data_IF_065676904390
#
_entry.id   IF_065676904390
#
_cell.length_a   1.000
_cell.length_b   1.000
_cell.length_c   1.000
_cell.angle_alpha   90.00
_cell.angle_beta   90.00
_cell.angle_gamma   90.00
#
_symmetry.space_group_name_H-M   'P 1'
#
loop_
_entity.id
_entity.type
_entity.pdbx_description
1 polymer ?
#
# COMPACT_ATOMS: atom_id res chain seq x y z
N UNK A 1 -5.06 12.49 -18.83
CA UNK A 1 -5.66 11.93 -17.18
C UNK A 1 -4.87 13.68 -16.14
N UNK A 2 -4.48 14.31 -17.20
CA UNK A 2 -3.76 15.85 -15.92
C UNK A 2 -4.82 16.28 -15.58
N UNK A 3 -6.08 16.54 -15.82
CA UNK A 3 -7.38 17.18 -15.41
C UNK A 3 -8.14 16.49 -14.23
N UNK A 4 -7.94 15.53 -14.31
CA UNK A 4 -8.11 14.19 -12.87
C UNK A 4 -7.84 14.58 -11.77
N UNK A 5 -8.60 16.01 -10.82
CA UNK A 5 -8.05 15.92 -9.40
C UNK A 5 -6.97 15.49 -8.88
N UNK A 6 -5.92 15.73 -9.78
CA UNK A 6 -4.61 14.76 -9.22
C UNK A 6 -4.49 14.64 -7.51
N UNK A 7 -4.80 13.01 -6.76
CA UNK A 7 -3.62 12.50 -6.18
C UNK A 7 -4.16 11.47 -6.18
N UNK A 8 -3.38 10.40 -7.10
CA UNK A 8 -3.82 8.78 -6.79
C UNK A 8 -2.52 8.76 -5.60
N UNK A 9 -3.74 8.18 -4.78
CA UNK A 9 -2.77 8.28 -2.90
C UNK A 9 -2.45 6.54 -2.46
N UNK A 10 -3.44 5.66 -2.92
CA UNK A 10 -3.23 4.38 -2.51
C UNK A 10 -2.88 3.68 -3.51
N UNK A 11 -2.98 2.62 -4.33
CA UNK A 11 -3.05 1.91 -5.26
C UNK A 11 -4.89 1.25 -5.23
N UNK A 12 -4.79 0.55 -6.92
CA UNK A 12 -6.30 0.65 -7.19
C UNK A 12 -6.67 -1.06 -7.97
N UNK A 13 -6.10 -1.88 -6.85
CA UNK A 13 -5.88 -3.11 -7.11
C UNK A 13 -5.93 -4.14 -6.06
N UNK A 14 -6.53 -5.33 -6.04
CA UNK A 14 -5.74 -6.17 -4.76
C UNK A 14 -4.57 -6.55 -4.68
N UNK A 15 -3.93 -6.65 -3.77
CA UNK A 15 -2.67 -7.08 -3.30
C UNK A 15 -2.42 -8.29 -4.06
N UNK A 16 -1.44 -8.26 -5.15
CA UNK A 16 -0.73 -9.47 -5.72
C UNK A 16 0.36 -10.07 -4.22
N UNK A 17 0.08 -11.69 -4.33
CA UNK A 17 0.92 -12.58 -3.58
C UNK A 17 1.88 -13.29 -4.50
N UNK A 18 3.46 -12.37 -4.39
CA UNK A 18 4.58 -12.76 -5.69
C UNK A 18 5.23 -13.83 -5.15
N UNK A 19 4.81 -14.65 -3.92
CA UNK A 19 5.16 -16.02 -3.89
C UNK A 19 3.73 -17.04 -3.79
N UNK A 20 2.60 -17.09 -4.24
CA UNK A 20 1.45 -17.49 -4.21
C UNK A 20 1.28 -16.99 -5.70
N UNK A 21 0.31 -16.38 -5.80
CA UNK A 21 -0.78 -15.61 -7.03
C UNK A 21 0.45 -15.37 -8.26
N UNK A 22 1.52 -14.98 -8.15
CA UNK A 22 2.34 -14.40 -8.95
C UNK A 22 3.82 -15.41 -9.34
N UNK A 23 3.57 -16.82 -8.87
CA UNK A 23 5.00 -17.90 -8.72
C UNK A 23 3.76 -18.69 -9.48
N UNK A 24 3.50 -19.10 -10.82
CA UNK A 24 3.61 -20.15 -11.38
C UNK A 24 4.01 -21.48 -10.71
N UNK A 25 3.31 -22.43 -10.81
CA UNK A 25 3.87 -24.09 -10.23
C UNK A 25 5.10 -24.37 -10.97
N UNK A 26 5.42 -23.87 -12.07
CA UNK A 26 6.46 -23.57 -13.02
C UNK A 26 7.20 -22.61 -12.51
N UNK A 27 7.42 -21.77 -11.86
CA UNK A 27 8.18 -20.98 -11.46
C UNK A 27 8.29 -21.22 -9.51
N UNK A 28 7.30 -21.84 -9.26
CA UNK A 28 7.34 -22.33 -7.98
C UNK A 28 8.52 -23.71 -7.56
N UNK A 29 8.85 -24.52 -8.44
CA UNK A 29 9.51 -25.46 -9.25
C UNK A 29 11.15 -25.11 -9.30
N UNK A 30 10.95 -24.00 -9.94
CA UNK A 30 12.97 -22.97 -9.84
C UNK A 30 13.00 -22.35 -8.60
N UNK A 31 11.68 -22.05 -7.46
CA UNK A 31 12.12 -21.73 -6.46
C UNK A 31 12.46 -22.39 -5.57
N UNK A 32 12.21 -23.61 -5.74
CA UNK A 32 12.76 -24.85 -4.93
C UNK A 32 14.33 -25.04 -4.77
N UNK A 33 14.79 -24.71 -2.99
CA UNK A 33 16.28 -25.20 -2.92
C UNK A 33 16.97 -26.48 -3.64
N UNK A 34 17.77 -26.50 -3.81
CA UNK A 34 19.02 -27.18 -4.10
C UNK A 34 19.64 -27.62 -3.22
N UNK A 35 19.60 -28.75 -2.20
CA UNK A 35 20.21 -28.93 -1.30
C UNK A 35 21.49 -29.12 -1.33
N UNK A 36 21.86 -28.09 -1.55
CA UNK A 36 23.57 -28.57 -0.61
C UNK A 36 24.57 -27.43 0.41
N UNK A 37 25.09 -28.52 0.72
CA UNK A 37 26.63 -28.04 2.20
C UNK A 37 26.34 -27.81 3.47
N UNK A 38 26.10 -28.05 4.41
CA UNK A 38 26.48 -27.60 5.73
C UNK A 38 28.00 -26.91 5.68
N UNK A 39 27.74 -25.71 5.73
CA UNK A 39 28.41 -24.54 6.91
C UNK A 39 28.06 -23.45 6.71
N UNK A 40 27.90 -22.95 8.08
CA UNK A 40 27.39 -21.02 8.29
C UNK A 40 26.52 -20.21 7.20
N UNK A 41 25.26 -19.37 7.99
CA UNK A 41 24.23 -18.64 7.50
C UNK A 41 23.41 -19.08 6.58
N UNK A 42 22.45 -19.41 6.91
CA UNK A 42 21.39 -19.59 5.63
C UNK A 42 21.56 -18.82 4.48
N UNK A 43 22.89 -19.44 3.40
CA UNK A 43 22.10 -18.51 2.26
C UNK A 43 21.04 -18.99 1.27
N UNK A 44 19.72 -18.53 1.85
CA UNK A 44 18.61 -18.89 1.04
C UNK A 44 18.65 -18.15 0.11
N UNK A 45 17.83 -18.93 -1.07
CA UNK A 45 17.66 -17.96 -2.47
C UNK A 45 17.28 -16.54 -2.18
N UNK A 46 17.62 -16.01 -2.89
CA UNK A 46 16.97 -14.47 -2.71
C UNK A 46 16.07 -14.19 -3.81
N UNK A 47 15.47 -13.46 -3.62
CA UNK A 47 13.70 -12.99 -4.67
C UNK A 47 13.91 -11.60 -4.67
N UNK A 48 14.28 -11.08 -5.60
CA UNK A 48 13.92 -9.23 -5.41
C UNK A 48 12.37 -9.17 -6.41
N UNK A 49 11.42 -8.17 -5.80
CA UNK A 49 10.57 -7.42 -6.32
C UNK A 49 11.04 -5.89 -6.33
N UNK A 50 10.42 -5.06 -7.38
CA UNK A 50 10.36 -4.13 -7.57
C UNK A 50 9.10 -3.78 -7.86
N UNK A 51 8.78 -2.54 -6.63
CA UNK A 51 7.60 -1.78 -6.65
C UNK A 51 7.98 -0.52 -7.15
N UNK A 52 7.25 -0.18 -8.38
CA UNK A 52 6.88 0.94 -9.07
C UNK A 52 5.74 2.03 -9.45
N UNK A 53 5.53 2.80 -7.88
CA UNK A 53 4.47 3.65 -7.59
C UNK A 53 3.40 3.23 -7.95
N UNK A 54 3.22 2.24 -6.89
CA UNK A 54 2.29 1.34 -6.50
C UNK A 54 1.32 1.63 -5.41
N UNK A 55 1.14 2.91 -5.12
CA UNK A 55 0.74 4.01 -3.80
C UNK A 55 0.95 3.65 -2.33
N UNK A 56 0.79 2.50 -1.93
CA UNK A 56 0.99 1.87 -0.72
C UNK A 56 1.74 0.49 -0.96
N UNK A 57 1.83 -0.40 0.64
CA UNK A 57 2.40 -1.61 1.08
C UNK A 57 1.78 -2.41 0.97
N UNK A 58 0.40 -2.93 0.16
CA UNK A 58 -0.07 -4.09 0.31
C UNK A 58 0.11 -5.19 -0.91
N UNK A 59 1.31 -5.26 -1.73
CA UNK A 59 1.96 -6.13 -2.36
C UNK A 59 2.73 -6.65 -1.52
N UNK A 60 3.73 -6.01 -0.41
CA UNK A 60 4.71 -6.42 0.27
C UNK A 60 4.11 -6.95 1.40
N UNK A 61 2.96 -6.22 2.07
CA UNK A 61 1.99 -7.05 3.26
C UNK A 61 1.30 -8.38 3.01
N UNK A 62 0.92 -8.77 1.50
CA UNK A 62 -0.05 -9.74 1.06
C UNK A 62 1.52 -10.93 0.98
N UNK A 63 2.47 -10.05 0.45
CA UNK A 63 3.64 -11.25 0.07
C UNK A 63 4.24 -11.72 1.28
N UNK A 64 4.20 -10.67 2.45
CA UNK A 64 5.31 -11.36 3.59
C UNK A 64 4.34 -12.32 3.70
N UNK A 65 2.82 -12.13 4.28
CA UNK A 65 1.84 -13.17 4.79
C UNK A 65 2.04 -14.59 4.65
N UNK A 66 2.65 -15.34 3.00
CA UNK A 66 3.27 -15.84 2.41
C UNK A 66 4.20 -16.63 3.53
N UNK A 67 5.26 -15.61 2.85
CA UNK A 67 6.66 -16.12 3.31
C UNK A 67 6.88 -16.49 4.86
N UNK A 68 5.87 -15.81 5.51
CA UNK A 68 5.68 -15.88 7.03
C UNK A 68 4.90 -17.59 7.40
N UNK A 69 4.38 -17.73 6.03
CA UNK A 69 3.72 -18.97 6.22
C UNK A 69 4.54 -20.47 5.94
N UNK A 70 4.73 -21.31 6.62
CA UNK A 70 5.64 -22.46 7.41
C UNK A 70 6.56 -23.37 6.46
N UNK A 71 5.84 -23.19 4.85
CA UNK A 71 5.90 -24.16 4.17
C UNK A 71 6.32 -23.40 2.74
N UNK A 72 5.68 -21.96 2.20
CA UNK A 72 6.48 -21.20 1.18
C UNK A 72 7.45 -20.39 1.53
N UNK A 73 7.78 -20.55 2.72
CA UNK A 73 8.82 -19.12 2.91
C UNK A 73 10.56 -19.78 3.31
N UNK A 74 10.18 -21.27 3.99
CA UNK A 74 11.41 -21.99 4.16
C UNK A 74 13.02 -21.92 3.09
N UNK A 75 13.80 -21.15 3.91
CA UNK A 75 15.05 -21.03 2.76
C UNK A 75 15.05 -20.17 1.52
N UNK A 76 13.91 -19.26 2.03
CA UNK A 76 14.25 -17.63 0.85
C UNK A 76 14.34 -16.56 1.71
N UNK A 77 14.76 -15.78 0.84
CA UNK A 77 14.60 -14.17 1.62
C UNK A 77 14.71 -13.38 0.35
N UNK A 78 13.09 -12.83 1.20
CA UNK A 78 12.61 -11.24 -0.34
C UNK A 78 13.04 -10.15 0.45
N UNK A 79 13.47 -9.78 -1.12
CA UNK A 79 13.88 -8.33 -1.07
C UNK A 79 12.47 -7.14 -1.50
N UNK A 80 12.31 -6.11 -1.39
CA UNK A 80 11.25 -5.46 -1.80
C UNK A 80 12.36 -3.78 -2.25
N UNK A 81 12.27 -3.91 -3.22
CA UNK A 81 12.58 -2.14 -3.81
C UNK A 81 11.53 -1.51 -4.14
N UNK A 82 11.19 -0.08 -3.08
CA UNK A 82 9.86 0.87 -2.85
C UNK A 82 10.20 1.81 -3.66
N UNK A 83 9.90 2.26 -5.12
CA UNK A 83 9.75 3.22 -5.67
C UNK A 83 8.76 4.29 -5.74
N UNK A 84 8.70 5.80 -5.39
CA UNK A 84 7.62 6.37 -5.51
C UNK A 84 8.36 7.76 -5.72
N UNK A 85 7.39 8.38 -6.80
CA UNK A 85 7.98 9.55 -7.64
C UNK A 85 8.07 10.81 -5.94
N UNK A 86 6.85 11.11 -5.56
CA UNK A 86 6.12 12.05 -4.41
C UNK A 86 6.96 11.11 -3.32
N UNK A 87 7.91 11.84 -2.32
CA UNK A 87 8.78 11.88 -1.29
C UNK A 87 7.75 11.23 -0.22
N UNK A 88 6.27 12.36 -0.19
CA UNK A 88 4.75 12.00 0.03
C UNK A 88 4.70 10.57 0.49
N UNK A 89 4.62 10.37 -0.25
CA UNK A 89 4.11 8.83 -0.70
C UNK A 89 5.18 7.71 0.00
N UNK A 90 6.14 8.14 -0.53
CA UNK A 90 7.39 7.16 0.19
C UNK A 90 7.41 7.30 1.77
N UNK A 91 7.35 8.25 2.43
CA UNK A 91 7.31 8.33 3.54
C UNK A 91 5.96 7.58 4.22
N UNK A 92 4.91 7.58 3.63
CA UNK A 92 3.31 7.80 4.06
C UNK A 92 3.90 5.71 3.87
N UNK A 93 4.67 4.96 3.40
CA UNK A 93 4.47 3.94 2.82
C UNK A 93 5.29 3.62 3.99
N UNK A 94 7.04 3.92 4.19
CA UNK A 94 7.52 3.90 5.64
C UNK A 94 6.60 3.57 6.76
N UNK A 95 5.95 4.52 7.26
CA UNK A 95 4.83 4.94 8.11
C UNK A 95 3.76 3.84 8.48
N UNK A 96 2.83 3.51 7.06
CA UNK A 96 2.29 2.35 7.10
C UNK A 96 2.56 0.94 7.09
N UNK A 97 4.14 0.29 6.87
CA UNK A 97 4.50 -0.67 6.68
C UNK A 97 5.21 -1.19 8.17
N UNK A 98 5.31 0.23 8.75
CA UNK A 98 5.84 0.76 10.23
C UNK A 98 5.02 0.21 11.40
N UNK A 99 3.91 0.95 10.67
CA UNK A 99 2.53 0.75 11.92
C UNK A 99 2.42 -0.73 11.71
N UNK A 100 2.09 -1.49 10.15
CA UNK A 100 1.62 -2.83 10.10
C UNK A 100 2.96 -3.99 10.92
N UNK A 101 4.05 -3.65 10.98
CA UNK A 101 5.00 -5.02 11.54
C UNK A 101 5.07 -4.00 13.38
N UNK A 102 4.75 -2.93 13.83
CA UNK A 102 4.77 -2.80 14.90
C UNK A 102 3.97 -4.06 15.93
N UNK A 103 4.81 -5.23 16.54
CA UNK A 103 4.32 -5.96 17.76
C UNK A 103 4.13 -5.80 18.91
N UNK A 104 4.78 -4.53 19.20
CA UNK A 104 4.02 -3.83 20.68
C UNK A 104 2.24 -3.59 20.63
N UNK A 105 2.11 -3.09 19.67
CA UNK A 105 0.62 -2.77 19.82
C UNK A 105 0.07 -4.13 19.39
N UNK A 106 -1.36 -4.07 20.25
CA UNK A 106 -2.65 -5.22 19.94
C UNK A 106 -2.39 -5.14 18.96
N UNK A 107 -2.94 -6.64 18.34
CA UNK A 107 -3.48 -6.97 16.80
C UNK A 107 -4.44 -6.07 16.45
N UNK A 108 -5.27 -6.13 17.43
CA UNK A 108 -6.70 -5.38 16.90
C UNK A 108 -6.56 -3.70 16.43
N UNK A 109 -5.68 -3.49 17.70
CA UNK A 109 -5.63 -1.66 17.41
C UNK A 109 -5.08 -1.53 16.14
N UNK A 110 -4.02 -2.32 16.44
CA UNK A 110 -2.54 -2.11 14.91
C UNK A 110 -3.41 -2.15 13.34
N UNK A 111 -4.31 -2.91 13.32
CA UNK A 111 -5.09 -3.31 12.33
C UNK A 111 -6.13 -1.70 12.10
N UNK A 112 -6.96 -1.63 13.20
CA UNK A 112 -7.46 -0.32 13.30
C UNK A 112 -6.77 0.89 12.78
N UNK A 113 -6.06 1.12 13.68
CA UNK A 113 -4.85 2.33 13.38
C UNK A 113 -4.50 2.14 11.99
N UNK A 114 -3.88 1.05 11.21
CA UNK A 114 -3.70 1.13 9.99
C UNK A 114 -4.18 1.81 8.84
N UNK A 115 -6.16 1.14 9.31
CA UNK A 115 -7.14 1.92 8.68
C UNK A 115 -7.09 3.09 8.80
N UNK A 116 -7.06 3.47 10.11
CA UNK A 116 -7.26 5.29 10.20
C UNK A 116 -6.36 5.69 9.82
N UNK A 117 -4.98 5.52 9.65
CA UNK A 117 -4.06 5.93 8.80
C UNK A 117 -4.02 5.98 7.21
N UNK A 118 -4.58 4.78 6.91
CA UNK A 118 -4.39 4.67 5.66
C UNK A 118 -5.58 5.28 4.87
N UNK A 119 -7.22 5.68 5.13
CA UNK A 119 -7.70 5.75 4.50
C UNK A 119 -8.63 7.10 5.21
N UNK A 120 -8.59 7.39 6.16
CA UNK A 120 -9.19 8.49 7.19
C UNK A 120 -8.29 9.84 6.89
N UNK A 121 -9.81 11.09 6.75
CA UNK A 121 -9.38 12.18 6.78
C UNK A 121 -9.21 12.61 8.37
N UNK A 122 -9.71 12.17 9.06
CA UNK A 122 -9.81 12.34 10.27
C UNK A 122 -9.49 11.28 11.08
N UNK A 123 -8.71 11.12 12.23
CA UNK A 123 -8.01 10.03 12.96
C UNK A 123 -8.85 10.20 14.60
N UNK A 124 -9.00 9.00 15.09
CA UNK A 124 -9.00 9.21 16.59
C UNK A 124 -7.81 9.83 17.42
N UNK A 125 -8.04 10.61 18.57
CA UNK A 125 -7.14 11.33 19.67
C UNK A 125 -6.23 10.26 19.37
N UNK A 126 -6.35 8.69 19.68
CA UNK A 126 -4.81 7.39 19.64
C UNK A 126 -4.37 7.66 18.33
N UNK A 127 -5.03 7.57 17.74
CA UNK A 127 -4.59 6.95 16.32
C UNK A 127 -3.41 8.80 16.08
N UNK A 128 -4.19 9.71 15.90
CA UNK A 128 -3.01 10.96 15.94
C UNK A 128 -2.36 10.88 16.89
N UNK A 129 -1.95 10.42 17.99
CA UNK A 129 -0.94 10.40 19.22
C UNK A 129 0.13 9.41 18.35
N UNK A 130 -0.60 8.44 17.99
CA UNK A 130 0.45 6.90 17.39
C UNK A 130 1.19 7.81 16.03
N UNK A 131 0.40 8.37 15.32
CA UNK A 131 1.17 8.83 14.13
C UNK A 131 2.44 9.95 14.50
N UNK A 132 2.22 11.08 15.54
CA UNK A 132 3.37 11.63 16.09
C UNK A 132 4.27 10.67 16.52
N UNK A 133 3.79 9.65 17.75
CA UNK A 133 5.39 9.23 17.71
C UNK A 133 6.16 7.71 16.57
N UNK A 134 5.38 7.54 15.85
CA UNK A 134 5.94 6.79 14.28
C UNK A 134 6.44 7.97 13.97
N UNK A 135 6.24 8.98 13.53
CA UNK A 135 6.88 9.89 12.55
C UNK A 135 8.03 10.44 13.27
N UNK A 136 7.93 10.49 14.64
CA UNK A 136 9.47 10.95 15.54
C UNK A 136 10.08 10.05 15.86
N UNK A 137 10.08 8.63 15.52
CA UNK A 137 10.84 7.45 15.28
C UNK A 137 11.68 7.40 13.76
N UNK A 138 10.54 8.03 12.78
CA UNK A 138 11.38 7.97 11.35
C UNK A 138 12.15 8.99 11.45
N UNK A 139 11.95 10.07 11.80
CA UNK A 139 13.08 11.42 11.97
C UNK A 139 13.97 11.15 12.73
N UNK A 140 14.46 10.61 14.37
CA UNK A 140 14.76 10.19 14.63
C UNK A 140 15.71 9.07 13.70
N UNK A 141 15.56 7.75 13.29
CA UNK A 141 15.93 7.13 12.07
C UNK A 141 16.76 7.62 11.39
N UNK A 142 16.30 8.45 10.63
CA UNK A 142 16.77 9.09 9.32
C UNK A 142 18.44 10.30 9.39
N UNK A 143 17.49 10.41 10.66
CA UNK A 143 18.87 11.47 11.18
C UNK A 143 19.94 10.87 11.70
N UNK A 144 19.63 9.85 12.77
CA UNK A 144 21.01 9.04 13.53
C UNK A 144 21.83 8.98 12.27
N UNK A 145 22.93 9.24 12.31
CA UNK A 145 24.77 8.87 12.22
C UNK A 145 25.03 7.59 12.58
N UNK A 146 23.66 6.89 13.54
CA UNK A 146 24.38 5.89 14.15
C UNK A 146 23.49 4.49 13.62
N UNK A 147 24.18 3.28 13.79
CA UNK A 147 23.37 1.88 13.45
C UNK A 147 22.23 2.05 13.81
N UNK A 148 20.81 1.87 13.16
CA UNK A 148 19.73 1.38 13.93
C UNK A 148 20.01 0.84 15.36
N UNK A 149 19.55 1.67 16.33
CA UNK A 149 19.26 0.76 17.84
C UNK A 149 18.85 -0.46 17.65
N UNK A 150 19.86 -1.20 18.67
CA UNK A 150 19.81 -2.44 18.30
C UNK A 150 18.29 -2.89 18.86
N UNK A 151 17.33 -3.69 18.02
CA UNK A 151 15.71 -3.50 19.06
C UNK A 151 14.81 -3.06 17.81
N UNK A 152 14.89 -2.11 16.74
CA UNK A 152 14.25 -1.40 15.97
C UNK A 152 13.67 -2.07 15.03
N UNK A 153 13.02 -1.98 14.28
CA UNK A 153 12.27 -2.33 12.89
C UNK A 153 12.71 -1.60 12.00
N UNK A 154 13.19 -0.78 12.42
CA UNK A 154 13.52 0.68 11.27
C UNK A 154 14.75 0.03 10.63
N UNK A 155 15.67 -0.83 11.22
CA UNK A 155 16.79 -1.03 10.74
C UNK A 155 17.03 -1.92 9.86
N UNK A 156 15.24 -2.56 9.40
CA UNK A 156 15.19 -3.40 8.21
C UNK A 156 14.62 -2.54 6.51
N UNK A 157 14.91 -1.16 7.41
CA UNK A 157 14.58 0.04 5.79
C UNK A 157 15.88 0.58 5.88
N UNK A 158 16.02 -0.04 4.12
CA UNK A 158 17.55 0.60 3.32
C UNK A 158 17.09 2.13 2.94
N UNK A 159 17.62 3.11 3.29
CA UNK A 159 17.20 4.10 2.73
C UNK A 159 19.08 4.61 1.48
N UNK A 160 19.55 3.72 1.49
CA UNK A 160 21.04 3.63 0.67
C UNK A 160 20.82 4.22 -0.58
N UNK A 161 19.67 4.04 -1.46
CA UNK A 161 19.87 4.76 -2.56
C UNK A 161 19.06 6.37 -2.52
N UNK A 162 18.96 6.85 -1.75
CA UNK A 162 18.47 8.27 -1.58
C UNK A 162 19.43 8.97 -1.40
N UNK A 163 19.20 10.09 -2.28
CA UNK A 163 20.86 11.17 -1.84
C UNK A 163 20.27 11.96 -0.81
N UNK A 164 21.06 12.72 -0.53
CA UNK A 164 21.16 13.55 0.89
C UNK A 164 19.60 14.67 0.88
N UNK A 165 19.76 15.21 -0.78
CA UNK A 165 18.19 16.10 -0.22
C UNK A 165 17.21 15.36 -0.38
N UNK A 166 16.99 13.73 -1.25
CA UNK A 166 15.70 12.81 -0.03
C UNK A 166 15.59 12.50 1.04
N UNK A 167 16.71 12.49 1.35
CA UNK A 167 16.84 12.78 2.94
C UNK A 167 16.20 13.69 3.46
N UNK A 168 16.65 14.10 3.27
CA UNK A 168 16.39 15.92 3.98
C UNK A 168 14.72 16.68 3.91
N UNK A 169 14.22 15.91 2.70
CA UNK A 169 12.79 16.11 2.06
C UNK A 169 11.79 15.18 2.84
N UNK A 170 12.37 13.86 2.72
CA UNK A 170 11.56 12.83 3.65
C UNK A 170 11.82 13.46 5.57
N UNK A 171 12.46 13.84 5.91
CA UNK A 171 12.87 14.64 7.11
C UNK A 171 11.91 15.95 7.14
N UNK A 172 11.79 16.69 6.35
CA UNK A 172 10.69 17.52 6.23
C UNK A 172 9.12 17.30 6.62
N UNK A 173 9.00 15.98 5.51
CA UNK A 173 7.77 15.36 5.63
C UNK A 173 7.47 14.55 7.30
N UNK A 174 8.68 13.65 7.33
CA UNK A 174 8.19 13.61 8.80
C UNK A 174 7.88 14.33 9.93
N UNK A 175 8.45 15.52 9.97
CA UNK A 175 8.31 16.26 10.86
C UNK A 175 6.81 17.61 10.57
N UNK A 176 6.71 17.54 8.93
CA UNK A 176 5.02 18.03 8.79
C UNK A 176 4.19 16.92 9.82
N UNK A 177 4.30 16.02 9.98
CA UNK A 177 3.61 15.10 10.50
C UNK A 177 2.99 15.11 12.09
N UNK A 178 4.46 15.76 13.14
CA UNK A 178 4.04 15.92 13.91
C UNK A 178 3.06 17.18 14.94
N UNK A 179 2.47 16.85 16.03
CA UNK A 179 1.45 17.62 16.41
C UNK A 179 1.60 19.33 17.09
N UNK A 180 2.30 20.02 15.76
CA UNK A 180 2.91 21.26 15.90
C UNK A 180 2.13 21.74 15.48
N UNK A 181 0.92 22.08 14.58
CA UNK A 181 0.52 23.39 14.62
C UNK A 181 -1.09 22.86 14.04
N UNK A 182 -2.25 23.52 14.40
CA UNK A 182 -3.23 23.27 14.06
C UNK A 182 -4.02 22.94 12.65
N UNK A 183 -4.27 22.14 12.14
CA UNK A 183 -5.15 21.91 10.72
C UNK A 183 -6.31 21.73 10.73
N UNK A 184 -7.27 22.47 10.02
CA UNK A 184 -8.42 21.73 9.98
C UNK A 184 -8.16 21.10 8.69
N UNK A 185 -8.72 19.84 8.56
CA UNK A 185 -8.23 18.54 7.29
C UNK A 185 -9.46 18.61 6.54
N UNK A 186 -10.82 19.06 7.05
CA UNK A 186 -11.97 18.99 6.67
C UNK A 186 -12.52 20.20 5.53
N UNK A 187 -11.45 21.20 6.36
CA UNK A 187 -11.76 22.66 5.19
C UNK A 187 -10.66 22.69 3.66
N UNK A 188 -9.54 21.34 4.40
CA UNK A 188 -8.33 21.71 3.14
C UNK A 188 -8.98 20.10 2.22
N UNK A 189 -9.96 19.16 2.74
CA UNK A 189 -10.97 18.91 1.67
C UNK A 189 -11.84 19.13 0.69
N UNK A 190 -12.44 20.12 1.42
CA UNK A 190 -13.78 20.78 1.12
C UNK A 190 -13.34 21.26 0.01
N UNK A 191 -12.07 21.79 0.20
CA UNK A 191 -11.77 23.22 -0.70
C UNK A 191 -11.24 22.21 -2.42
N UNK A 192 -10.67 21.18 -2.27
CA UNK A 192 -10.67 20.23 -3.32
C UNK A 192 -11.82 19.64 -4.00
N UNK A 193 -12.82 19.35 -2.77
CA UNK A 193 -14.11 18.55 -3.26
C UNK A 193 -14.96 20.19 -4.19
N UNK A 194 -14.84 20.81 -3.97
CA UNK A 194 -15.46 22.41 -4.24
C UNK A 194 -14.80 22.42 -5.65
N UNK A 195 -13.45 22.78 -6.08
CA UNK A 195 -12.40 22.71 -7.36
C UNK A 195 -13.03 21.52 -8.66
N UNK A 196 -13.30 20.03 -7.32
CA UNK A 196 -13.60 18.87 -8.25
C UNK A 196 -15.00 19.37 -9.20
N UNK A 197 -15.76 19.38 -8.20
CA UNK A 197 -17.49 19.15 -8.57
C UNK A 197 -18.09 20.70 -9.48
N UNK A 198 -17.06 21.83 -8.87
CA UNK A 198 -17.25 23.16 -9.54
C UNK A 198 -18.76 23.53 -9.35
N UNK A 199 -19.57 24.00 -9.43
CA UNK A 199 -21.08 24.39 -9.53
C UNK A 199 -21.78 23.22 -9.49
N UNK A 200 -21.66 22.19 -9.49
CA UNK A 200 -22.11 20.92 -9.12
C UNK A 200 -21.96 20.40 -7.23
N UNK A 201 -21.29 21.17 -6.87
CA UNK A 201 -20.63 21.15 -5.71
C UNK A 201 -22.07 20.44 -4.37
N UNK A 202 -22.86 21.21 -4.97
CA UNK A 202 -23.84 21.41 -3.91
C UNK A 202 -25.20 20.15 -4.33
N UNK A 203 -25.07 19.73 -5.48
CA UNK A 203 -25.40 19.11 -6.36
C UNK A 203 -25.08 17.52 -6.14
N UNK A 204 -23.48 17.49 -5.67
CA UNK A 204 -22.58 16.07 -5.31
C UNK A 204 -23.23 14.55 -5.02
N UNK A 205 -24.07 14.82 -3.79
CA UNK A 205 -24.62 14.12 -3.50
C UNK A 205 -25.16 13.13 -4.68
N UNK A 206 -26.14 13.14 -5.64
CA UNK A 206 -26.43 12.70 -6.69
C UNK A 206 -25.54 12.26 -7.94
N UNK A 207 -24.16 13.03 -7.90
CA UNK A 207 -22.93 12.73 -8.93
C UNK A 207 -22.46 11.19 -8.02
N UNK A 208 -22.02 11.29 -6.70
CA UNK A 208 -21.83 9.85 -5.91
C UNK A 208 -22.91 8.67 -5.98
N UNK A 209 -24.10 9.33 -6.20
CA UNK A 209 -24.81 7.91 -6.00
C UNK A 209 -24.72 7.25 -7.62
N UNK A 210 -24.36 8.08 -8.84
CA UNK A 210 -24.76 7.77 -9.92
C UNK A 210 -23.12 7.32 -10.05
N UNK A 211 -22.41 7.85 -9.74
CA UNK A 211 -20.79 7.36 -9.85
C UNK A 211 -20.86 5.95 -9.36
N UNK A 212 -21.48 5.87 -8.32
CA UNK A 212 -21.46 4.07 -7.51
C UNK A 212 -21.92 3.34 -8.72
N UNK A 213 -23.14 3.60 -8.95
CA UNK A 213 -24.57 2.89 -9.65
C UNK A 213 -23.76 2.61 -11.28
N UNK A 214 -23.66 3.63 -11.68
CA UNK A 214 -23.28 3.18 -12.99
C UNK A 214 -21.46 2.84 -13.56
N UNK A 215 -20.74 2.80 -12.49
CA UNK A 215 -18.96 2.83 -12.23
C UNK A 215 -18.52 1.79 -11.09
N UNK A 216 -18.75 1.67 -10.05
CA UNK A 216 -18.38 0.62 -9.25
C UNK A 216 -19.09 -0.28 -8.85
N UNK A 217 -20.92 -0.31 -8.55
CA UNK A 217 -21.65 -1.51 -8.42
C UNK A 217 -21.66 -2.00 -9.59
N UNK A 218 -21.36 -2.00 -10.44
CA UNK A 218 -21.59 -2.46 -12.07
C UNK A 218 -22.60 -3.40 -12.03
N UNK A 219 -23.68 -2.65 -12.76
CA UNK A 219 -24.92 -4.05 -12.77
C UNK A 219 -24.10 -5.23 -13.37
N UNK A 220 -24.46 -6.57 -12.31
CA UNK A 220 -23.96 -7.80 -12.29
C UNK A 220 -24.78 -7.97 -13.80
N UNK A 221 -24.26 -8.37 -14.90
CA UNK A 221 -24.74 -8.53 -16.01
C UNK A 221 -24.68 -10.25 -15.58
N UNK A 222 -25.90 -10.70 -16.03
CA UNK A 222 -26.33 -11.80 -15.35
C UNK A 222 -26.02 -12.56 -16.81
N UNK A 223 -24.23 -12.65 -17.47
CA UNK A 223 -24.01 -13.19 -18.24
C UNK A 223 -24.41 -15.06 -18.03
N UNK A 224 -24.43 -15.58 -19.31
CA UNK A 224 -25.59 -16.55 -19.43
C UNK A 224 -24.75 -17.62 -18.98
N UNK A 225 -23.44 -17.43 -17.92
CA UNK A 225 -22.84 -18.69 -17.13
C UNK A 225 -22.82 -18.55 -15.62
N UNK A 226 -23.20 -17.50 -15.07
CA UNK A 226 -22.81 -17.39 -13.86
C UNK A 226 -21.98 -17.14 -13.49
N UNK A 227 -20.73 -16.77 -14.52
CA UNK A 227 -19.23 -16.29 -13.64
C UNK A 227 -19.81 -14.31 -13.51
N UNK A 228 -19.64 -14.25 -12.26
CA UNK A 228 -19.63 -12.77 -11.76
C UNK A 228 -18.03 -12.53 -12.02
N UNK A 229 -17.74 -11.46 -12.99
CA UNK A 229 -16.65 -10.74 -13.55
C UNK A 229 -16.16 -9.74 -12.44
N UNK A 230 -16.81 -9.77 -11.20
CA UNK A 230 -15.71 -8.50 -10.75
C UNK A 230 -16.51 -8.13 -9.07
N UNK A 231 -15.64 -8.65 -7.60
CA UNK A 231 -16.10 -8.53 -6.42
C UNK A 231 -16.55 -6.56 -6.16
N UNK A 232 -16.14 -5.82 -6.89
CA UNK A 232 -16.49 -4.17 -6.75
C UNK A 232 -17.43 -3.91 -5.75
N UNK A 233 -18.88 -4.66 -6.43
CA UNK A 233 -20.09 -4.76 -5.32
C UNK A 233 -19.76 -4.57 -3.46
N UNK A 234 -18.66 -5.15 -3.71
CA UNK A 234 -18.52 -5.47 -1.76
C UNK A 234 -17.75 -3.93 -1.34
N UNK A 235 -17.68 -3.47 -1.74
CA UNK A 235 -17.37 -1.58 -1.70
C UNK A 235 -18.83 -1.05 -1.53
N UNK A 236 -19.39 -1.14 -0.63
CA UNK A 236 -20.54 -0.67 -0.50
C UNK A 236 -21.22 0.36 -0.60
N UNK A 237 -22.43 1.18 -0.92
CA UNK A 237 -22.83 2.14 -1.18
C UNK A 237 -22.79 3.33 -0.20
N UNK A 238 -23.01 2.78 1.08
CA UNK A 238 -22.78 3.73 2.32
C UNK A 238 -21.73 3.96 2.60
N UNK A 239 -20.78 3.13 2.69
CA UNK A 239 -19.03 3.40 2.56
C UNK A 239 -18.67 4.20 1.78
N UNK A 240 -18.94 3.62 0.10
CA UNK A 240 -18.45 4.64 -0.62
C UNK A 240 -18.78 6.27 -0.51
N UNK A 241 -20.31 6.58 -0.61
CA UNK A 241 -20.54 7.60 -0.09
C UNK A 241 -20.31 8.03 0.86
N UNK A 242 -20.53 7.57 1.87
CA UNK A 242 -19.55 8.47 3.39
C UNK A 242 -18.50 9.15 3.00
N UNK A 243 -17.19 8.27 2.54
CA UNK A 243 -16.00 8.74 2.00
C UNK A 243 -16.00 9.43 1.09
N UNK A 244 -17.23 9.76 -0.28
CA UNK A 244 -17.00 10.40 -1.48
C UNK A 244 -17.48 12.47 -0.27
N UNK A 245 -18.09 11.85 0.43
CA UNK A 245 -18.94 13.13 1.51
C UNK A 245 -18.00 13.44 2.62
N UNK A 246 -16.96 12.74 2.74
CA UNK A 246 -16.13 13.42 4.18
C UNK A 246 -14.91 12.85 4.34
N UNK A 247 -14.32 12.60 3.53
CA UNK A 247 -13.10 11.44 3.47
C UNK A 247 -12.61 10.96 4.34
N UNK A 248 -13.28 10.10 5.11
CA UNK A 248 -13.30 9.10 5.96
C UNK A 248 -13.71 7.58 5.29
N UNK A 249 -13.03 6.81 5.72
CA UNK A 249 -13.26 5.61 4.63
C UNK A 249 -13.47 4.43 5.89
N UNK A 250 -12.80 4.43 6.53
CA UNK A 250 -12.73 3.55 8.00
C UNK A 250 -13.35 4.02 9.47
N UNK A 251 -14.61 3.89 9.73
CA UNK A 251 -14.95 4.21 10.85
C UNK A 251 -15.26 3.18 11.86
N UNK A 252 -15.05 2.57 12.87
CA UNK A 252 -15.16 1.64 13.88
C UNK A 252 -15.83 2.03 15.17
N UNK A 253 -16.46 1.51 15.57
CA UNK A 253 -17.27 1.71 16.36
C UNK A 253 -18.20 3.03 16.89
N UNK A 254 -18.16 3.16 18.13
CA UNK A 254 -18.82 4.85 18.37
C UNK A 254 -17.46 5.15 19.05
N UNK A 255 -16.04 5.73 18.06
CA UNK A 255 -15.16 6.17 17.90
C UNK A 255 -15.49 7.69 17.32
N UNK A 256 -15.27 8.67 17.97
CA UNK A 256 -15.10 10.14 17.61
C UNK A 256 -13.35 9.91 16.82
N UNK A 257 -14.08 10.82 15.53
CA UNK A 257 -12.95 10.77 14.54
C UNK A 257 -13.03 12.49 14.47
N UNK A 258 -11.93 13.44 15.23
CA UNK A 258 -11.94 15.31 15.36
C UNK A 258 -10.30 15.46 15.42
N UNK A 259 -9.35 14.29 15.01
CA UNK A 259 -7.89 14.67 14.79
C UNK A 259 -7.67 14.68 13.31
N UNK A 260 -6.68 16.14 12.52
CA UNK A 260 -6.16 15.89 11.44
C UNK A 260 -5.58 14.46 11.03
N UNK A 261 -5.84 13.83 9.82
CA UNK A 261 -4.78 13.13 9.64
C UNK A 261 -3.62 13.61 8.74
N UNK A 262 -2.87 14.10 9.41
CA UNK A 262 -1.72 15.05 8.74
C UNK A 262 -0.92 14.48 8.06
N UNK A 263 -0.94 13.35 7.53
CA UNK A 263 -0.48 12.08 6.49
C UNK A 263 -0.70 12.28 5.47
N UNK A 264 -2.56 13.06 4.89
CA UNK A 264 -2.94 13.36 3.67
C UNK A 264 -2.76 14.94 3.34
N UNK A 265 -2.16 15.41 4.46
CA UNK A 265 -1.48 16.63 4.21
C UNK A 265 -0.09 16.85 3.50
N UNK A 266 -0.19 17.94 2.22
CA UNK A 266 1.58 18.24 2.02
C UNK A 266 1.42 19.67 0.77
N UNK A 267 2.17 20.13 1.03
CA UNK A 267 2.75 21.37 0.21
C UNK A 267 2.67 21.11 -0.80
N UNK A 268 1.63 21.31 -1.83
CA UNK A 268 2.15 20.54 -3.47
C UNK A 268 2.03 21.80 -4.86
N UNK A 269 2.76 21.68 -5.37
CA UNK A 269 3.20 22.89 -6.79
C UNK A 269 1.62 22.91 -7.19
N UNK A 270 0.78 24.09 -7.09
CA UNK A 270 -0.40 24.42 -7.75
C UNK A 270 0.14 25.39 -9.01
N UNK A 271 -0.91 25.95 -9.77
CA UNK A 271 -0.57 26.93 -10.88
C UNK A 271 -1.85 27.97 -10.57
N UNK A 272 -1.09 29.03 -9.93
CA UNK A 272 -2.34 30.32 -10.68
C UNK A 272 -3.15 30.18 -11.60
N UNK A 273 -4.14 30.33 -11.79
CA UNK A 273 -4.90 30.81 -12.95
C UNK A 273 -4.96 32.10 -13.21
N UNK A 274 -3.99 32.74 -13.65
CA UNK A 274 -3.60 34.33 -14.27
C UNK A 274 -4.48 34.19 -15.26
N UNK A 275 -4.49 33.66 -16.73
CA UNK A 275 -5.38 33.75 -17.43
C UNK A 275 -5.29 32.64 -18.39
N UNK A 276 -6.15 32.37 -19.38
CA UNK A 276 -6.55 31.28 -20.25
C UNK A 276 -6.03 31.38 -21.55
N UNK A 277 -5.29 30.21 -21.48
CA UNK A 277 -4.81 30.30 -23.31
C UNK A 277 -5.73 30.35 -24.15
N UNK A 278 -5.13 30.47 -25.51
CA UNK A 278 -6.10 30.19 -26.75
C UNK A 278 -7.01 28.71 -26.39
N UNK A 279 -6.51 27.39 -26.12
CA UNK A 279 -7.65 26.59 -25.70
C UNK A 279 -8.15 25.91 -24.32
N UNK A 280 -8.43 27.53 -23.20
CA UNK A 280 -9.00 27.69 -22.86
C UNK A 280 -8.29 27.04 -21.61
N UNK A 281 -7.12 26.47 -21.94
CA UNK A 281 -6.78 26.20 -19.96
C UNK A 281 -5.82 27.52 -19.12
N UNK A 282 -6.19 27.50 -18.46
CA UNK A 282 -5.70 27.98 -16.87
C UNK A 282 -3.71 28.23 -17.37
N UNK A 283 -3.67 29.19 -17.40
CA UNK A 283 -1.91 29.31 -17.21
C UNK A 283 -1.81 30.70 -16.17
N UNK A 284 -0.40 30.12 -15.44
CA UNK A 284 0.26 31.05 -14.57
C UNK A 284 1.03 30.67 -13.74
N UNK A 285 1.83 31.66 -12.87
CA UNK A 285 3.02 30.59 -11.75
C UNK A 285 2.49 29.78 -11.61
N UNK A 286 3.72 28.76 -11.07
CA UNK A 286 3.09 27.39 -9.95
C UNK A 286 3.52 28.37 -8.65
N UNK A 287 2.61 27.94 -7.85
CA UNK A 287 2.58 28.21 -6.12
C UNK A 287 2.24 26.85 -5.98
N UNK A 288 3.28 26.70 -4.83
CA UNK A 288 3.41 25.81 -3.61
C UNK A 288 2.21 26.46 -2.65
N UNK A 289 0.93 25.49 -2.43
CA UNK A 289 -0.16 25.82 -1.47
C UNK A 289 -0.19 24.32 -1.13
N UNK A 290 -0.38 24.63 0.46
CA UNK A 290 -0.40 23.41 2.06
C UNK A 290 -1.81 23.04 1.47
N UNK A 291 -2.11 21.87 1.16
CA UNK A 291 -3.68 21.75 0.98
C UNK A 291 -3.49 19.92 1.67
N UNK A 292 -4.90 19.43 1.04
CA UNK A 292 -5.30 17.69 0.97
C UNK A 292 -4.35 17.18 -0.20
N UNK A 293 -3.93 15.82 0.14
CA UNK A 293 -3.03 15.46 -1.13
C UNK A 293 -4.05 14.06 -1.32
N UNK A 294 -4.84 13.46 -0.11
CA UNK A 294 -5.45 12.85 -0.86
C UNK A 294 -6.02 12.12 -1.92
N UNK A 295 -6.64 11.42 -2.68
CA UNK A 295 -8.01 11.20 -3.65
C UNK A 295 -9.11 11.22 -2.81
N UNK A 296 -10.13 12.04 -3.69
CA UNK A 296 -11.33 12.39 -3.45
C UNK A 296 -11.97 11.80 -4.33
N UNK A 297 -11.82 10.80 -5.24
CA UNK A 297 -12.23 10.38 -6.31
C UNK A 297 -12.55 8.88 -6.22
N UNK A 298 -11.19 8.26 -5.93
CA UNK A 298 -11.01 6.45 -5.94
C UNK A 298 -11.21 6.34 -4.54
N UNK A 299 -12.03 5.64 -3.33
CA UNK A 299 -11.56 5.23 -2.42
C UNK A 299 -10.64 4.57 -1.95
N UNK A 300 -10.07 3.79 -0.96
CA UNK A 300 -8.73 3.10 -0.62
C UNK A 300 -9.49 1.44 -0.52
N UNK A 301 -10.28 1.22 -0.98
CA UNK A 301 -11.11 -0.27 -0.52
C UNK A 301 -10.25 -1.25 -1.63
N UNK A 302 -9.99 -0.50 -2.87
CA UNK A 302 -9.40 -1.48 -3.73
C UNK A 302 -7.93 -1.85 -3.25
N UNK A 303 -7.22 -1.37 -2.16
CA UNK A 303 -5.84 -1.97 -1.83
C UNK A 303 -6.07 -3.34 -1.06
N UNK A 304 -7.18 -3.15 0.07
CA UNK A 304 -7.18 -4.51 0.92
C UNK A 304 -8.61 -5.05 1.07
N UNK A 305 -9.48 -4.57 0.42
CA UNK A 305 -11.25 -4.66 0.48
C UNK A 305 -11.54 -5.75 -0.28
N UNK A 306 -10.80 -6.05 -1.52
CA UNK A 306 -11.50 -6.50 -2.76
C UNK A 306 -11.49 -8.06 -3.27
N UNK A 307 -10.16 -8.70 -2.22
CA UNK A 307 -9.78 -9.95 -2.36
C UNK A 307 -9.47 -10.41 -0.79
N UNK A 308 -9.85 -11.48 -0.44
CA UNK A 308 -9.23 -12.34 0.68
C UNK A 308 -7.98 -12.66 0.95
N UNK A 309 -7.28 -12.70 1.71
CA UNK A 309 -5.45 -13.19 1.67
C UNK A 309 -5.44 -14.71 2.41
N UNK A 310 -6.70 -14.72 3.20
CA UNK A 310 -7.03 -15.74 3.76
C UNK A 310 -8.20 -17.02 2.77
N UNK A 311 -8.00 -18.31 2.66
CA UNK A 311 -8.31 -18.95 1.68
C UNK A 311 -9.82 -19.52 2.54
N UNK A 312 -9.32 -19.73 3.76
CA UNK A 312 -10.34 -20.31 4.97
C UNK A 312 -11.26 -19.19 5.32
N UNK A 313 -11.08 -18.08 5.02
CA UNK A 313 -12.65 -16.99 5.40
C UNK A 313 -13.07 -16.44 3.80
N UNK A 314 -12.41 -16.34 2.95
CA UNK A 314 -13.08 -16.43 1.53
C UNK A 314 -14.57 -16.69 1.27
N UNK A 315 -14.79 -17.67 1.24
CA UNK A 315 -16.59 -18.13 1.36
C UNK A 315 -17.15 -16.87 2.45
N UNK A 316 -17.06 -16.64 3.91
CA UNK A 316 -17.63 -15.90 4.44
C UNK A 316 -17.68 -14.92 4.35
N UNK A 317 -16.53 -14.13 4.01
CA UNK A 317 -16.65 -12.81 3.81
C UNK A 317 -17.20 -12.33 2.52
N UNK A 318 -17.22 -12.94 1.25
CA UNK A 318 -17.86 -12.95 0.33
C UNK A 318 -18.93 -13.77 0.07
N UNK A 319 -19.78 -14.15 0.89
CA UNK A 319 -21.19 -14.37 1.02
C UNK A 319 -22.28 -13.37 0.76
N UNK A 320 -22.92 -13.80 -0.18
CA UNK A 320 -23.83 -12.77 -0.59
C UNK A 320 -25.61 -13.34 -0.24
N UNK A 321 -26.57 -12.72 0.42
CA UNK A 321 -27.64 -12.92 0.19
C UNK A 321 -28.48 -11.84 -0.05
N UNK A 322 -29.47 -11.88 -0.78
CA UNK A 322 -30.48 -11.12 -1.79
C UNK A 322 -29.44 -10.29 -2.46
N UNK A 323 -29.01 -10.73 -3.71
CA UNK A 323 -27.70 -10.14 -4.41
C UNK A 323 -27.08 -9.00 -3.27
N UNK A 324 -26.81 -9.05 -2.53
CA UNK A 324 -25.95 -8.41 -2.03
C UNK A 324 -24.62 -8.89 -0.78
N UNK A 325 -23.67 -8.62 -0.87
CA UNK A 325 -22.74 -9.35 0.09
C UNK A 325 -23.24 -9.10 1.61
N UNK A 326 -22.95 -9.88 2.48
CA UNK A 326 -23.47 -9.87 3.96
C UNK A 326 -22.00 -9.08 4.71
N UNK A 327 -20.83 -9.10 4.01
CA UNK A 327 -20.03 -8.50 4.76
C UNK A 327 -19.09 -7.37 3.22
N UNK A 328 -18.52 -6.15 4.07
CA UNK A 328 -18.00 -4.98 3.01
C UNK A 328 -16.77 -5.16 2.72
N UNK A 329 -16.03 -4.14 1.77
CA UNK A 329 -14.80 -3.95 1.64
C UNK A 329 -13.94 -3.92 2.74
N UNK A 330 -14.65 -3.05 3.95
CA UNK A 330 -14.11 -2.39 5.15
C UNK A 330 -13.57 -3.99 6.19
N UNK A 331 -14.86 -4.80 5.76
CA UNK A 331 -14.37 -6.49 6.88
C UNK A 331 -13.37 -6.59 6.47
N UNK A 332 -13.29 -7.45 4.95
CA UNK A 332 -12.76 -7.81 4.42
C UNK A 332 -10.73 -7.11 4.54
N UNK A 333 -10.77 -5.76 4.40
CA UNK A 333 -9.42 -5.08 4.71
C UNK A 333 -9.20 -5.54 6.60
N UNK A 334 -10.04 -5.40 7.25
CA UNK A 334 -9.60 -5.71 8.54
C UNK A 334 -9.19 -7.57 8.52
N UNK A 335 -9.80 -7.95 7.95
CA UNK A 335 -9.60 -9.72 7.93
C UNK A 335 -8.03 -9.89 7.36
N UNK A 336 -8.00 -8.98 6.13
CA UNK A 336 -6.53 -9.14 5.50
C UNK A 336 -5.29 -9.03 6.22
N UNK A 337 -5.53 -7.77 6.96
CA UNK A 337 -4.59 -7.41 7.69
C UNK A 337 -4.64 -8.14 8.98
N UNK A 338 -5.37 -8.45 9.35
CA UNK A 338 -5.26 -9.08 10.94
C UNK A 338 -4.79 -10.75 10.22
N UNK A 339 -5.01 -11.17 9.07
CA UNK A 339 -4.43 -11.91 8.70
C UNK A 339 -2.64 -11.99 8.55
N UNK A 340 -2.19 -11.07 8.01
CA UNK A 340 -0.97 -10.67 8.04
C UNK A 340 -0.41 -10.46 9.36
N UNK A 341 -0.92 -9.87 10.27
CA UNK A 341 -0.40 -10.05 12.09
C UNK A 341 -0.78 -11.27 12.89
N UNK A 342 -1.88 -12.01 12.08
CA UNK A 342 -1.42 -13.40 12.72
C UNK A 342 -0.12 -14.36 11.84
N UNK A 343 0.09 -14.40 10.90
CA UNK A 343 1.38 -15.03 10.19
C UNK A 343 2.21 -14.56 10.72
N UNK A 344 2.78 -13.01 10.68
CA UNK A 344 3.74 -12.23 12.06
C UNK A 344 3.87 -13.21 12.75
N UNK A 345 2.84 -13.50 14.00
CA UNK A 345 2.77 -13.64 15.42
C UNK A 345 3.18 -15.57 15.62
N UNK A 346 2.55 -16.18 14.08
CA UNK A 346 2.74 -17.78 14.65
C UNK A 346 4.16 -18.33 13.80
N UNK A 347 5.33 -16.89 12.93
CA UNK A 347 5.97 -17.32 12.48
C UNK A 347 7.48 -17.07 13.75
N UNK A 348 6.88 -16.04 14.31
CA UNK A 348 7.16 -15.71 15.95
C UNK A 348 7.77 -16.54 16.62
N UNK A 349 6.47 -17.09 17.17
CA UNK A 349 6.24 -18.50 17.58
C UNK A 349 6.63 -19.93 17.67
N UNK A 350 7.03 -20.19 16.32
CA UNK A 350 7.68 -21.41 15.60
C UNK A 350 9.07 -21.20 15.75
N UNK A 351 9.52 -19.81 15.90
CA UNK A 351 10.96 -19.18 15.81
C UNK A 351 11.47 -19.12 17.51
N UNK A 352 10.49 -18.83 18.11
CA UNK A 352 10.40 -18.75 19.58
C UNK A 352 10.75 -19.59 20.55
N UNK A 353 10.75 -21.42 20.37
CA UNK A 353 11.65 -22.48 20.85
C UNK A 353 12.97 -22.69 21.15
N UNK A 354 13.16 -21.22 22.29
CA UNK A 354 14.88 -21.48 22.45
C UNK A 354 13.83 -20.59 24.27
N UNK A 355 14.42 -21.50 24.97
CA UNK A 355 14.35 -22.01 26.68
C UNK A 355 13.16 -20.90 27.48
N UNK A 356 12.20 -21.47 27.88
CA UNK A 356 12.13 -21.10 29.19
C UNK A 356 13.04 -21.71 30.07
N UNK A 357 13.67 -20.97 30.77
CA UNK A 357 14.59 -20.61 31.77
C UNK A 357 13.56 -20.35 32.86
N UNK A 358 13.13 -21.02 34.06
CA UNK A 358 12.70 -21.07 35.09
C UNK A 358 12.70 -19.76 36.05
N UNK A 359 12.46 -18.77 35.64
CA UNK A 359 13.26 -17.54 36.80
C UNK A 359 11.67 -17.14 37.86
N UNK A 360 11.72 -17.08 39.21
CA UNK A 360 11.34 -17.08 40.18
C UNK A 360 10.90 -15.29 40.50
N UNK A 361 9.51 -15.39 41.02
CA UNK A 361 8.84 -14.08 40.89
C UNK A 361 9.18 -13.15 41.25
N UNK A 362 10.52 -12.60 42.07
CA UNK A 362 10.64 -11.06 42.32
C UNK A 362 10.88 -9.89 41.55
N UNK A 363 11.04 -9.89 40.10
CA UNK A 363 11.65 -9.25 39.62
C UNK A 363 10.31 -8.32 38.78
N UNK A 364 9.74 -7.76 38.82
CA UNK A 364 8.89 -6.74 38.17
C UNK A 364 9.45 -6.05 37.40
N UNK A 365 10.07 -5.54 37.42
CA UNK A 365 10.68 -4.49 36.99
C UNK A 365 11.54 -5.61 35.36
N UNK A 366 12.03 -6.68 35.85
CA UNK A 366 13.39 -6.90 34.87
C UNK A 366 11.83 -7.89 34.10
N UNK A 367 10.82 -8.28 34.90
CA UNK A 367 9.80 -9.06 33.79
C UNK A 367 9.50 -8.53 32.80
N UNK A 368 9.30 -6.79 33.17
CA UNK A 368 8.84 -5.56 32.37
C UNK A 368 9.78 -5.46 31.17
N UNK A 369 11.14 -5.68 31.68
CA UNK A 369 12.70 -4.82 30.85
C UNK A 369 13.00 -6.54 29.92
N UNK A 370 12.56 -7.90 30.22
CA UNK A 370 12.48 -8.66 29.50
C UNK A 370 11.42 -9.00 28.53
N UNK A 371 10.05 -9.00 28.81
CA UNK A 371 9.22 -8.98 28.41
C UNK A 371 9.49 -7.62 27.08
N UNK A 372 10.02 -6.73 27.52
CA UNK A 372 9.42 -5.50 26.09
C UNK A 372 10.66 -6.24 25.26
N UNK A 373 12.12 -6.74 25.51
CA UNK A 373 13.09 -7.03 24.55
C UNK A 373 12.64 -8.27 24.16
N UNK A 374 12.12 -9.18 24.73
CA UNK A 374 11.60 -10.53 24.10
C UNK A 374 10.66 -10.00 22.81
N UNK A 375 9.14 -9.00 23.04
CA UNK A 375 8.83 -8.35 22.38
C UNK A 375 9.86 -8.06 21.23
N UNK A 376 11.00 -7.50 21.02
CA UNK A 376 11.71 -7.24 19.84
C UNK A 376 12.31 -8.43 19.13
N UNK A 377 12.59 -9.23 20.03
CA UNK A 377 13.10 -10.31 19.44
C UNK A 377 12.29 -11.20 18.78
N UNK A 378 11.05 -11.13 19.10
CA UNK A 378 9.70 -11.81 18.22
C UNK A 378 9.29 -11.46 16.49
N UNK A 379 9.69 -10.50 16.35
CA UNK A 379 9.70 -9.90 14.92
C UNK A 379 11.11 -10.07 14.51
N UNK A 380 11.81 -10.06 14.87
CA UNK A 380 13.05 -9.81 14.18
C UNK A 380 13.58 -11.13 13.53
N UNK A 381 13.44 -12.47 13.97
CA UNK A 381 13.40 -13.65 13.07
C UNK A 381 12.90 -13.75 12.03
N UNK A 382 12.08 -13.76 12.19
CA UNK A 382 10.73 -13.40 10.65
C UNK A 382 11.34 -12.06 9.57
N UNK A 383 11.53 -11.22 10.22
CA UNK A 383 12.62 -9.89 9.33
C UNK A 383 14.03 -10.43 8.88
N UNK A 384 14.48 -11.29 9.26
CA UNK A 384 15.63 -11.46 8.81
C UNK A 384 15.93 -12.39 7.59
N UNK A 385 14.57 -12.88 7.41
CA UNK A 385 14.30 -12.98 5.36
C UNK A 385 13.32 -11.64 5.07
N UNK A 386 13.51 -10.59 5.20
CA UNK A 386 12.95 -9.58 4.53
C UNK A 386 13.98 -8.31 4.36
N UNK A 387 14.06 -7.90 2.99
CA UNK A 387 14.55 -6.64 2.61
C UNK A 387 14.38 -5.77 1.99
N UNK A 388 14.43 -4.25 2.88
CA UNK A 388 13.56 -3.27 2.24
C UNK A 388 14.13 -2.02 2.00
N UNK A 389 14.04 -2.14 0.71
CA UNK A 389 14.84 -0.85 -0.19
C UNK A 389 14.04 0.42 -0.29
N UNK A 390 14.48 1.65 -0.08
CA UNK A 390 13.43 2.59 -0.52
C UNK A 390 14.06 3.64 -1.43
N UNK A 391 13.44 4.05 -2.18
CA UNK A 391 13.78 4.64 -3.35
C UNK A 391 12.92 6.06 -3.99
N UNK A 392 13.69 7.37 -4.53
CA UNK A 392 12.63 7.60 -4.94
C UNK A 392 13.16 8.88 -6.06
N UNK A 393 12.33 10.01 -6.49
CA UNK A 393 13.31 10.92 -7.66
C UNK A 393 12.22 10.94 -8.79
N UNK A 394 12.80 11.78 -9.68
CA UNK A 394 11.89 12.21 -11.05
C UNK A 394 11.83 10.97 -11.94
N UNK A 395 13.05 10.72 -12.44
CA UNK A 395 13.33 9.42 -13.14
C UNK A 395 14.04 8.34 -12.23
N UNK A 396 13.34 6.90 -12.58
CA UNK A 396 13.55 5.70 -11.63
C UNK A 396 15.22 5.44 -12.40
N UNK A 397 15.60 5.42 -11.49
CA UNK A 397 17.09 5.00 -12.03
C UNK A 397 17.44 3.42 -11.56
N UNK A 398 18.04 2.90 -12.56
CA UNK A 398 18.31 1.73 -12.39
C UNK A 398 20.13 2.02 -12.06
N UNK A 399 20.66 0.85 -11.40
CA UNK A 399 22.09 0.94 -11.06
C UNK A 399 22.42 -0.86 -11.74
N UNK A 400 24.10 -0.44 -12.01
CA UNK A 400 24.43 -2.44 -12.19
C UNK A 400 24.54 -2.85 -11.57
N UNK A 401 24.47 -2.41 -10.34
CA UNK A 401 24.46 -2.69 -8.59
C UNK A 401 22.90 -3.65 -8.45
N UNK A 402 22.13 -2.91 -8.99
CA UNK A 402 20.61 -3.69 -8.80
C UNK A 402 20.78 -5.01 -9.32
N UNK A 403 20.21 -5.74 -8.11
CA UNK A 403 19.92 -7.29 -8.32
C UNK A 403 18.63 -7.75 -9.12
N UNK A 404 18.57 -8.49 -10.15
CA UNK A 404 18.00 -8.82 -11.14
C UNK A 404 16.64 -9.02 -10.03
N UNK A 405 15.17 -8.78 -10.54
CA UNK A 405 13.85 -8.61 -10.08
C UNK A 405 13.15 -9.28 -10.87
N UNK A 406 12.44 -10.86 -9.92
CA UNK A 406 12.15 -11.39 -10.59
C UNK A 406 10.83 -10.52 -10.84
N UNK A 407 10.27 -9.86 -9.89
CA UNK A 407 8.59 -9.42 -10.18
C UNK A 407 9.01 -7.88 -10.39
N UNK A 408 8.46 -7.18 -11.61
CA UNK A 408 8.38 -5.77 -11.49
C UNK A 408 6.59 -5.29 -10.97
N UNK A 409 6.90 -4.40 -10.28
CA UNK A 409 5.30 -4.36 -10.49
C UNK A 409 4.58 -2.54 -10.47
N UNK A 410 3.62 -2.41 -11.49
CA UNK A 410 4.00 -0.88 -11.71
C UNK A 410 2.38 -0.49 -11.84
N UNK A 411 2.28 1.04 -10.95
CA UNK A 411 1.05 1.41 -10.58
C UNK A 411 0.04 2.22 -11.93
N UNK A 412 -1.04 1.74 -11.92
CA UNK A 412 -1.86 2.10 -13.29
C UNK A 412 -1.57 3.60 -13.99
N UNK A 413 -1.48 4.82 -12.93
CA UNK A 413 -1.41 5.78 -13.62
C UNK A 413 0.33 5.80 -13.84
N UNK A 414 1.00 5.17 -13.60
CA UNK A 414 2.78 5.19 -13.78
C UNK A 414 2.69 3.98 -14.94
N UNK A 415 1.93 3.67 -15.65
CA UNK A 415 2.16 2.67 -16.67
C UNK A 415 3.04 3.16 -17.93
N UNK A 416 3.56 4.65 -17.89
CA UNK A 416 4.43 4.74 -18.88
C UNK A 416 5.74 4.94 -18.56
N UNK A 417 5.89 4.61 -17.40
CA UNK A 417 7.34 4.31 -16.89
C UNK A 417 7.83 2.86 -17.16
N UNK A 418 7.15 2.04 -17.55
CA UNK A 418 7.19 0.59 -18.00
C UNK A 418 8.64 0.46 -19.40
N UNK A 419 8.22 1.74 -19.80
CA UNK A 419 9.28 1.94 -20.81
C UNK A 419 11.33 2.44 -20.29
N UNK A 420 10.91 3.03 -19.06
CA UNK A 420 12.50 3.38 -18.31
C UNK A 420 12.24 1.65 -18.04
N UNK A 421 12.18 0.66 -17.57
CA UNK A 421 11.91 -0.55 -17.21
C UNK A 421 12.64 -1.39 -18.30
N UNK A 422 12.94 -1.42 -19.63
CA UNK A 422 12.85 -1.82 -20.86
C UNK A 422 14.36 -2.83 -20.54
N UNK A 423 15.44 -2.37 -19.65
CA UNK A 423 16.76 -2.81 -19.75
C UNK A 423 16.87 -3.56 -18.15
N UNK A 424 15.77 -4.03 -17.96
CA UNK A 424 15.95 -4.66 -16.34
C UNK A 424 15.96 -5.80 -16.53
N UNK A 425 17.13 -6.70 -15.85
CA UNK A 425 16.59 -7.93 -16.12
C UNK A 425 15.42 -8.31 -15.16
N UNK A 426 14.77 -8.33 -15.96
CA UNK A 426 13.51 -8.91 -14.62
C UNK A 426 12.51 -10.14 -15.63
N UNK A 427 12.15 -10.99 -15.05
CA UNK A 427 11.34 -11.60 -15.67
C UNK A 427 10.15 -11.38 -15.47
N UNK A 428 9.31 -10.98 -14.64
CA UNK A 428 8.02 -10.67 -14.42
C UNK A 428 7.59 -9.25 -14.60
N UNK A 429 6.63 -8.46 -15.45
CA UNK A 429 6.00 -7.55 -15.23
C UNK A 429 4.62 -7.66 -14.74
N UNK A 430 4.30 -7.19 -13.69
CA UNK A 430 2.35 -6.66 -13.71
C UNK A 430 2.50 -5.17 -13.41
N UNK A 431 1.63 -4.51 -14.24
CA UNK A 431 0.70 -3.26 -14.52
C UNK A 431 -0.48 -3.67 -13.83
N UNK A 432 -0.85 -2.35 -13.01
CA UNK A 432 -1.96 -2.12 -12.18
C UNK A 432 -3.29 -1.91 -13.51
N UNK A 433 -4.35 -2.52 -12.97
CA UNK A 433 -5.46 -2.34 -14.34
C UNK A 433 -5.97 -1.38 -13.70
N UNK A 434 -6.55 -0.08 -15.02
CA UNK A 434 -7.17 0.84 -14.38
C UNK A 434 -9.04 0.61 -13.88
N UNK A 435 -9.39 -0.45 -13.99
CA UNK A 435 -10.93 -1.02 -13.59
C UNK A 435 -11.45 -0.71 -12.28
N UNK A 436 -10.44 -0.68 -11.63
CA UNK A 436 -11.41 0.13 -10.10
C UNK A 436 -10.70 1.53 -10.56
N UNK A 437 -10.73 2.15 -11.07
CA UNK A 437 -11.20 3.70 -11.33
C UNK A 437 -12.04 3.88 -11.34
N UNK A 438 -13.06 4.88 -10.57
CA UNK A 438 -14.49 5.40 -10.75
C UNK A 438 -14.46 6.12 -12.10
N UNK A 439 -13.81 6.92 -12.27
CA UNK A 439 -13.46 7.99 -13.99
C UNK A 439 -13.59 7.16 -14.49
N UNK A 440 -13.08 5.86 -14.64
CA UNK A 440 -12.57 5.22 -15.85
C UNK A 440 -13.82 4.73 -16.72
N UNK A 441 -14.05 4.74 -18.24
CA UNK A 441 -15.40 4.15 -18.62
C UNK A 441 -14.63 2.65 -19.71
N UNK A 442 -15.44 1.62 -19.58
CA UNK A 442 -14.98 0.49 -20.09
C UNK A 442 -14.54 0.67 -21.69
N UNK A 443 -14.43 1.88 -22.17
CA UNK A 443 -13.71 2.31 -23.60
C UNK A 443 -12.25 2.82 -22.40
N UNK A 444 -12.47 3.37 -22.08
CA UNK A 444 -10.80 3.94 -21.48
C UNK A 444 -10.15 2.97 -20.81
N UNK A 445 -10.69 1.85 -20.39
CA UNK A 445 -10.13 0.39 -19.36
C UNK A 445 -9.37 -0.30 -21.19
N UNK A 446 -9.99 -0.57 -21.99
CA UNK A 446 -9.59 -1.05 -23.34
C UNK A 446 -8.60 -0.39 -24.11
N UNK A 447 -8.45 0.65 -23.96
CA UNK A 447 -7.30 1.94 -24.35
C UNK A 447 -5.98 1.86 -23.57
N UNK A 448 -6.64 1.85 -22.88
CA UNK A 448 -5.60 1.59 -21.41
C UNK A 448 -4.77 0.15 -21.60
N UNK A 449 -5.61 -0.96 -21.58
CA UNK A 449 -4.78 -1.87 -21.49
C UNK A 449 -4.11 -2.21 -22.80
N UNK A 450 -4.90 -1.69 -24.00
CA UNK A 450 -4.00 -1.42 -25.36
C UNK A 450 -2.62 -0.93 -25.57
N UNK A 451 -2.65 0.22 -24.44
CA UNK A 451 -1.74 1.08 -24.33
C UNK A 451 -0.65 0.97 -23.89
N UNK A 452 -0.83 -0.54 -22.65
CA UNK A 452 -0.16 -1.12 -22.00
C UNK A 452 0.41 -2.03 -22.74
N UNK A 453 -0.22 -3.09 -23.00
CA UNK A 453 0.68 -4.05 -23.90
C UNK A 453 1.17 -3.37 -25.09
N UNK A 454 1.25 -2.28 -25.88
CA UNK A 454 2.36 -1.57 -26.78
C UNK A 454 3.29 -1.22 -25.88
N UNK A 455 3.28 -0.85 -24.81
CA UNK A 455 4.27 -0.17 -23.95
C UNK A 455 5.44 -1.76 -23.67
N UNK A 456 4.39 -2.56 -23.05
CA UNK A 456 5.11 -4.13 -22.67
C UNK A 456 6.14 -4.84 -23.84
N UNK A 457 5.65 -4.67 -25.02
CA UNK A 457 5.80 -5.40 -26.07
C UNK A 457 7.57 -4.17 -26.56
N UNK A 458 6.83 -2.86 -26.65
CA UNK A 458 8.39 -1.86 -27.21
C UNK A 458 9.48 -2.03 -26.04
N UNK A 459 9.06 -3.03 -24.83
CA UNK A 459 9.80 -2.76 -24.02
C UNK A 459 10.25 -4.28 -23.72
N UNK A 460 10.29 -5.37 -25.02
CA UNK A 460 10.78 -6.48 -24.92
C UNK A 460 9.88 -7.44 -23.87
N UNK A 461 8.82 -7.24 -22.90
CA UNK A 461 7.84 -7.99 -22.75
C UNK A 461 6.97 -8.96 -23.39
N UNK A 462 6.81 -10.32 -23.34
CA UNK A 462 5.46 -10.98 -23.82
C UNK A 462 4.42 -10.89 -23.39
N UNK A 463 3.11 -10.72 -24.02
CA UNK A 463 1.96 -10.90 -22.82
C UNK A 463 1.66 -12.36 -22.69
N UNK A 464 1.54 -12.53 -21.79
CA UNK A 464 1.51 -13.84 -21.29
C UNK A 464 -0.52 -14.61 -21.15
N UNK A 465 -0.75 -13.44 -21.48
CA UNK A 465 -2.14 -14.17 -21.34
C UNK A 465 -3.31 -14.04 -20.46
N UNK A 466 -2.32 -14.02 -19.59
CA UNK A 466 -3.07 -14.77 -17.77
C UNK A 466 -3.65 -13.14 -17.21
N UNK A 467 -4.89 -12.82 -16.93
CA UNK A 467 -4.90 -12.24 -16.41
C UNK A 467 -4.80 -12.76 -14.55
N UNK A 468 -4.26 -11.84 -14.01
CA UNK A 468 -3.90 -12.11 -12.72
C UNK A 468 -4.84 -11.03 -11.78
N UNK A 469 -6.17 -11.07 -11.37
CA UNK A 469 -6.88 -10.16 -10.73
C UNK A 469 -6.64 -9.20 -11.10
N UNK A 470 -6.79 -7.91 -11.12
CA UNK A 470 -6.66 -6.76 -11.26
C UNK A 470 -5.27 -6.10 -12.16
N UNK A 471 -4.48 -7.05 -12.08
CA UNK A 471 -2.99 -6.49 -13.13
C UNK A 471 -3.13 -7.55 -14.54
N UNK A 472 -2.22 -6.79 -15.83
CA UNK A 472 -2.02 -7.20 -16.79
C UNK A 472 -0.37 -7.55 -16.34
N UNK A 473 -0.23 -9.18 -16.53
CA UNK A 473 0.92 -10.10 -16.75
C UNK A 473 1.82 -9.81 -18.02
N UNK A 474 3.47 -9.64 -17.73
CA UNK A 474 3.80 -9.79 -18.85
C UNK A 474 5.21 -10.50 -18.60
N UNK A 475 6.17 -11.22 -19.53
CA UNK A 475 6.93 -12.07 -19.12
C UNK A 475 8.48 -12.08 -20.18
N UNK A 476 9.24 -12.04 -19.90
CA UNK A 476 10.68 -11.76 -20.72
C UNK A 476 10.70 -13.10 -21.23
#
# INVERSE_FOLDING_TARGET
>A
MDKLGAHFLWGYSSALDLLGDAGSEADVGRLQVVQEGEDSNPKGKEIWALQVCAGDCRHVLRTLSSLFRGQSGQGLVMGFKIYEKEVELLARQMLLLHIALDTQVDLKERVELFLEVHGNLELTGKAEKAVDAYAKQLEDWITSLKPAQSGSLLRYFDVSELKYQEKDELLRVFKSWRMTKEVNAQALWDYRARKLYGDRYDFRKNLIDWDYHMRLSGKDEEGENNVIKSNKSIIHHVHFRRWRMSGNSHEFRDKKYDAPNRTLMSTIASRLEQYKDRNMNAKGASVSAYGYFGDIQNPPYSSFGLDSWDEQEKERLFKRVNKQFQHTAVDVSKANLSFFGKTVLSRVNSSGNLCACNLTAEDGLAKLAIHVVEQYKTIEEPMKQVRLKFSTGEKMRTKKTDPKYEFVIVGCRNAHLVKDMADLPSSTLYVEACSNLVEVTKEHCASFESKVKELAIDSSWSDDKKEISDHYRFVK
#
